data_IF_620900023457
#
_entry.id   IF_620900023457
#
_cell.length_a   1.000
_cell.length_b   1.000
_cell.length_c   1.000
_cell.angle_alpha   90.00
_cell.angle_beta   90.00
_cell.angle_gamma   90.00
#
_symmetry.space_group_name_H-M   'P 1'
#
loop_
_entity.id
_entity.type
_entity.pdbx_description
1 polymer ?
#
# COMPACT_ATOMS: atom_id res chain seq x y z
N UNK A 1 0.71 0.93 10.96
CA UNK A 1 -0.34 1.17 9.85
C UNK A 1 -1.71 0.90 10.16
N UNK A 2 -2.48 1.83 10.09
CA UNK A 2 -3.97 1.32 10.18
C UNK A 2 -4.71 1.78 8.16
N UNK A 3 -5.41 1.03 8.23
CA UNK A 3 -6.30 0.70 6.83
C UNK A 3 -7.97 1.01 7.17
N UNK A 4 -8.26 2.23 7.05
CA UNK A 4 -9.69 2.49 7.12
C UNK A 4 -10.24 2.19 5.54
N UNK A 5 -11.55 1.46 5.73
CA UNK A 5 -12.50 1.15 4.21
C UNK A 5 -13.27 2.33 4.09
N UNK A 6 -13.82 2.97 3.44
CA UNK A 6 -14.94 3.60 3.35
C UNK A 6 -15.48 3.78 2.31
N UNK A 7 -17.34 3.32 1.81
CA UNK A 7 -17.53 3.50 0.62
C UNK A 7 -16.82 2.80 -0.46
N UNK A 8 -16.19 1.37 -0.26
CA UNK A 8 -15.15 0.97 -1.13
C UNK A 8 -14.15 1.46 -2.03
N UNK A 9 -13.85 2.50 -1.38
CA UNK A 9 -12.52 3.30 -0.99
C UNK A 9 -11.42 2.78 -0.04
N UNK A 10 -10.11 2.40 -0.15
CA UNK A 10 -9.28 2.53 1.09
C UNK A 10 -8.73 3.92 1.30
N UNK A 11 -8.52 4.49 2.92
CA UNK A 11 -8.06 5.41 3.74
C UNK A 11 -6.92 5.26 4.40
N UNK A 12 -5.74 4.92 4.03
CA UNK A 12 -4.35 4.66 4.65
C UNK A 12 -4.06 5.69 5.28
N UNK A 13 -3.62 5.29 6.61
CA UNK A 13 -3.08 6.04 8.09
C UNK A 13 -2.00 5.26 8.19
N UNK A 14 -0.50 6.30 8.50
CA UNK A 14 0.31 5.62 8.87
C UNK A 14 0.89 6.17 10.37
N UNK A 15 1.50 5.07 11.28
CA UNK A 15 1.83 5.30 12.20
C UNK A 15 3.05 4.61 12.77
N UNK A 16 4.06 5.06 12.37
CA UNK A 16 5.62 4.93 12.46
C UNK A 16 6.38 6.01 12.84
N UNK A 17 7.05 5.42 14.03
CA UNK A 17 8.64 6.32 14.20
C UNK A 17 9.76 5.97 13.10
N UNK A 18 9.67 5.60 12.42
CA UNK A 18 10.84 5.30 11.00
C UNK A 18 10.49 6.37 9.94
N UNK A 19 11.18 7.57 9.43
CA UNK A 19 11.05 8.25 8.96
C UNK A 19 10.89 8.11 7.05
N UNK A 20 12.14 6.86 7.44
CA UNK A 20 11.65 6.11 5.97
C UNK A 20 10.40 5.63 6.13
N UNK A 21 10.17 4.93 6.80
CA UNK A 21 8.59 4.23 6.51
C UNK A 21 7.50 4.97 6.65
N UNK A 22 7.21 5.73 7.04
CA UNK A 22 6.69 7.38 6.90
C UNK A 22 6.65 7.91 5.59
N UNK A 23 7.84 8.02 4.89
CA UNK A 23 8.02 8.28 3.48
C UNK A 23 7.51 7.41 2.42
N UNK A 24 8.08 5.85 2.75
CA UNK A 24 7.65 4.95 1.45
C UNK A 24 5.95 4.96 1.65
N UNK A 25 5.18 4.56 2.98
CA UNK A 25 3.73 4.61 2.74
C UNK A 25 2.93 5.80 2.66
N UNK A 26 3.62 7.15 2.53
CA UNK A 26 3.24 8.29 1.93
C UNK A 26 2.82 8.17 0.43
N UNK A 27 4.10 7.72 -0.20
CA UNK A 27 4.47 7.42 -1.68
C UNK A 27 3.40 6.44 -1.94
N UNK A 28 2.89 5.21 -0.86
CA UNK A 28 1.73 4.54 -1.21
C UNK A 28 0.52 4.71 -1.15
N UNK A 29 0.38 5.49 0.12
CA UNK A 29 -0.82 5.81 0.30
C UNK A 29 -1.37 7.10 -0.91
N UNK A 30 -0.53 8.07 -1.65
CA UNK A 30 -0.65 8.65 -2.92
C UNK A 30 -0.81 7.65 -4.03
N UNK A 31 -0.78 6.59 -4.36
CA UNK A 31 -1.08 6.01 -5.36
C UNK A 31 -2.34 4.98 -5.25
N UNK A 32 -2.84 4.88 -3.89
CA UNK A 32 -3.59 4.08 -3.25
C UNK A 32 -5.05 4.45 -2.60
N UNK A 33 -4.97 6.00 -2.50
CA UNK A 33 -6.01 6.43 -1.69
C UNK A 33 -7.33 7.15 -2.65
N UNK A 34 -8.22 6.65 -2.30
CA UNK A 34 -9.21 6.49 -2.84
C UNK A 34 -9.67 5.93 -4.16
N UNK A 35 -9.03 4.83 -4.44
CA UNK A 35 -9.09 3.56 -5.17
C UNK A 35 -9.77 2.67 -4.76
N UNK A 36 -10.52 2.26 -5.66
CA UNK A 36 -11.68 0.90 -5.59
C UNK A 36 -10.44 -0.12 -5.30
N UNK A 37 -11.01 -1.00 -4.22
CA UNK A 37 -10.62 -2.72 -3.91
C UNK A 37 -10.52 -3.30 -4.85
N UNK A 38 -10.84 -3.23 -6.04
CA UNK A 38 -10.58 -4.49 -7.42
C UNK A 38 -10.09 -3.56 -7.98
N UNK A 39 -9.41 -2.29 -7.74
CA UNK A 39 -8.25 -1.76 -9.12
C UNK A 39 -6.90 -1.90 -8.11
N UNK A 40 -7.35 -2.01 -6.78
CA UNK A 40 -5.46 -2.29 -5.59
C UNK A 40 -5.10 -3.39 -6.40
N UNK A 41 -6.22 -4.64 -6.47
CA UNK A 41 -5.96 -5.83 -6.33
C UNK A 41 -5.16 -5.80 -7.82
N UNK A 42 -5.72 -5.35 -8.73
CA UNK A 42 -5.37 -5.48 -10.06
C UNK A 42 -4.01 -5.00 -10.54
N UNK A 43 -3.88 -3.65 -9.75
CA UNK A 43 -2.54 -2.49 -9.79
C UNK A 43 -1.35 -3.54 -10.09
N UNK A 44 -0.67 -3.18 -11.35
CA UNK A 44 0.48 -4.06 -11.85
C UNK A 44 1.70 -3.19 -11.15
N UNK A 45 2.62 -3.23 -10.41
CA UNK A 45 3.74 -2.74 -9.62
C UNK A 45 4.51 -2.45 -10.48
N UNK A 46 3.89 -2.29 -12.18
CA UNK A 46 5.36 -1.84 -13.34
C UNK A 46 6.23 0.15 -12.48
N UNK A 47 5.01 0.81 -12.16
CA UNK A 47 5.90 1.99 -11.38
C UNK A 47 7.04 2.22 -10.55
N UNK A 48 7.49 0.49 -9.52
CA UNK A 48 8.44 0.33 -9.06
C UNK A 48 9.42 -0.20 -9.79
N UNK A 49 9.41 -0.95 -10.87
CA UNK A 49 10.62 -1.37 -12.12
C UNK A 49 10.85 0.59 -12.46
N UNK A 50 10.21 1.38 -13.22
CA UNK A 50 9.98 2.79 -13.78
C UNK A 50 10.55 3.36 -13.22
N UNK A 51 10.10 3.71 -11.95
CA UNK A 51 10.81 4.73 -10.70
C UNK A 51 12.22 4.22 -10.73
N UNK A 52 12.88 3.19 -10.83
CA UNK A 52 14.24 2.39 -10.44
C UNK A 52 14.26 2.43 -8.93
N UNK A 53 13.38 2.53 -7.97
CA UNK A 53 13.63 2.35 -6.37
C UNK A 53 14.66 1.70 -6.08
N UNK A 54 15.01 0.46 -6.45
CA UNK A 54 16.44 -0.38 -6.18
C UNK A 54 17.70 0.40 -6.77
N UNK A 55 17.27 1.35 -6.85
CA UNK A 55 18.85 2.38 -7.28
C UNK A 55 19.11 3.53 -5.72
N UNK A 56 17.80 3.85 -5.31
CA UNK A 56 17.70 4.65 -4.64
C UNK A 56 17.33 4.49 -2.81
N UNK A 57 17.42 3.19 -3.40
CA UNK A 57 16.98 2.27 -2.04
C UNK A 57 17.85 1.36 -1.67
N UNK A 58 18.67 0.46 -0.41
CA UNK A 58 19.25 -0.30 -0.23
C UNK A 58 18.01 -1.51 -0.56
N UNK A 59 18.49 -2.76 -0.68
CA UNK A 59 17.62 -4.05 -1.15
C UNK A 59 16.72 -4.47 0.09
N UNK A 60 16.99 -3.74 1.91
CA UNK A 60 16.12 -4.22 2.70
C UNK A 60 14.90 -3.25 2.69
N UNK A 61 14.97 -1.80 2.14
CA UNK A 61 13.99 -0.47 1.52
C UNK A 61 13.24 -0.87 0.64
N UNK A 62 13.69 -1.61 -0.25
CA UNK A 62 12.90 -1.91 -1.65
C UNK A 62 11.97 -3.11 -1.11
N UNK A 63 12.31 -4.07 -0.23
CA UNK A 63 11.42 -5.72 0.19
C UNK A 63 10.59 -5.14 0.99
N UNK A 64 10.78 -4.42 2.16
CA UNK A 64 9.87 -3.50 2.72
C UNK A 64 7.91 -3.02 2.20
N UNK A 65 8.93 -2.10 1.30
CA UNK A 65 8.05 -1.82 0.08
C UNK A 65 6.79 -2.73 -0.18
N UNK A 66 7.90 -3.62 -0.90
CA UNK A 66 7.12 -5.18 -1.44
C UNK A 66 6.23 -5.30 -0.24
N UNK A 67 6.19 -5.56 0.58
CA UNK A 67 6.01 -6.18 1.74
C UNK A 67 4.30 -4.73 2.26
N UNK A 68 4.78 -4.27 2.41
CA UNK A 68 3.41 -3.23 2.46
C UNK A 68 2.39 -2.93 1.23
N UNK A 69 2.95 -3.23 0.64
CA UNK A 69 1.56 -3.47 -1.22
C UNK A 69 1.11 -4.41 -0.85
N UNK A 70 1.84 -5.80 -0.15
CA UNK A 70 1.25 -6.59 -0.38
C UNK A 70 0.20 -7.02 1.04
N UNK A 71 0.68 -6.48 1.84
CA UNK A 71 -0.23 -5.95 3.44
C UNK A 71 -1.58 -5.29 2.61
N UNK A 72 -1.57 -4.18 2.02
CA UNK A 72 -2.74 -3.40 1.40
C UNK A 72 -3.60 -4.56 0.85
N UNK A 73 -3.26 -5.15 0.02
CA UNK A 73 -3.65 -5.95 -1.12
C UNK A 73 -4.07 -7.26 -0.58
N UNK A 74 -3.58 -7.81 0.38
CA UNK A 74 -4.59 -8.79 1.41
C UNK A 74 -5.84 -8.26 2.08
N UNK A 75 -5.22 -7.27 2.64
CA UNK A 75 -6.53 -6.21 3.73
C UNK A 75 -7.66 -6.05 2.56
N UNK A 76 -7.32 -5.88 1.20
CA UNK A 76 -8.28 -5.21 0.95
C UNK A 76 -9.34 -6.62 -0.01
N UNK A 77 -8.41 -7.24 -0.09
CA UNK A 77 -9.21 -8.98 -0.83
C UNK A 77 -9.76 -9.54 0.49
N UNK A 78 -9.56 -9.40 1.43
CA UNK A 78 -10.47 -9.96 2.71
C UNK A 78 -11.55 -8.85 3.10
N UNK A 79 -11.60 -7.51 2.95
CA UNK A 79 -12.59 -6.65 2.78
C UNK A 79 -13.99 -6.90 1.86
N UNK A 80 -12.88 -6.99 0.38
CA UNK A 80 -13.93 -7.80 -0.68
C UNK A 80 -14.97 -9.10 -0.31
N UNK A 81 -14.10 -9.93 -0.10
CA UNK A 81 -14.69 -10.99 0.65
C UNK A 81 -15.43 -11.31 1.66
N UNK A 82 -15.59 -10.64 2.77
CA UNK A 82 -15.89 -10.51 4.13
C UNK A 82 -15.87 -9.15 4.33
N UNK A 83 -17.65 -7.79 3.73
CA UNK A 83 -17.71 -6.74 4.14
C UNK A 83 -18.22 -6.13 5.64
N UNK A 84 -18.25 -7.44 6.35
CA UNK A 84 -18.82 -6.73 7.72
C UNK A 84 -17.17 -6.68 8.45
N UNK A 85 -16.08 -7.40 8.17
CA UNK A 85 -15.09 -7.42 8.96
C UNK A 85 -13.75 -6.57 8.68
N UNK A 86 -13.47 -5.52 9.74
CA UNK A 86 -12.37 -4.88 10.23
C UNK A 86 -11.68 -4.65 10.97
#
# INVERSE_FOLDING_TARGET
MKIKIKKQKIKILVNSNSLITINLAIILCKIYNNQNLKNILKSKLKFMKKIQFNKYLSPIRYNSIYEIIKFIKRKSLIKLKNPFII
#
